data_IF_062539044381
#
_entry.id   IF_062539044381
#
_cell.length_a   1.000
_cell.length_b   1.000
_cell.length_c   1.000
_cell.angle_alpha   90.00
_cell.angle_beta   90.00
_cell.angle_gamma   90.00
#
_symmetry.space_group_name_H-M   'P 1'
#
loop_
_entity.id
_entity.type
_entity.pdbx_description
1 polymer ?
#
# COMPACT_ATOMS: atom_id res chain seq x y z
N UNK A 1 2.86 -3.71 -2.18
CA UNK A 1 3.28 -4.83 -1.43
C UNK A 1 3.60 -4.06 -0.24
N UNK A 2 4.46 -3.28 -0.04
CA UNK A 2 4.69 -1.92 0.88
C UNK A 2 3.64 -1.42 1.48
N UNK A 3 2.42 -0.88 0.68
CA UNK A 3 1.48 -0.63 1.48
C UNK A 3 0.38 -0.73 1.90
N UNK A 4 -0.25 -2.47 1.24
CA UNK A 4 -0.71 -3.29 2.57
C UNK A 4 -0.01 -3.72 3.54
N UNK A 5 0.88 -3.88 3.44
CA UNK A 5 2.46 -4.04 5.06
C UNK A 5 2.09 -2.94 5.79
N UNK A 6 1.97 -1.36 5.45
CA UNK A 6 1.70 -0.14 6.01
C UNK A 6 0.24 -0.07 6.64
N UNK A 7 -0.97 -0.11 5.26
CA UNK A 7 -2.28 0.65 5.80
C UNK A 7 -2.95 -0.97 5.29
N UNK A 8 -2.73 -1.08 4.68
CA UNK A 8 -4.03 -2.60 4.11
C UNK A 8 -5.32 -3.14 5.00
N UNK A 9 -4.79 -3.36 6.25
CA UNK A 9 -5.50 -4.18 7.18
C UNK A 9 -5.68 -3.39 8.16
N UNK A 10 -6.24 -3.63 9.25
CA UNK A 10 -6.70 -2.93 10.70
C UNK A 10 -5.64 -3.42 11.77
N UNK A 11 -4.33 -4.51 11.32
CA UNK A 11 -3.42 -4.75 12.06
C UNK A 11 -2.01 -4.47 11.32
N UNK A 12 -2.01 -3.80 10.09
CA UNK A 12 -1.23 -3.14 9.51
C UNK A 12 -0.28 -2.46 10.47
N UNK A 13 0.84 -1.68 10.37
CA UNK A 13 1.46 -1.18 11.66
C UNK A 13 1.07 -0.02 11.54
N UNK A 14 1.26 0.70 10.50
CA UNK A 14 0.89 2.45 10.37
C UNK A 14 -0.35 2.70 10.35
N UNK A 15 -1.39 2.00 9.84
CA UNK A 15 -2.88 1.93 10.65
C UNK A 15 -3.23 2.02 11.76
N UNK A 16 -2.30 0.93 12.30
CA UNK A 16 -2.83 0.27 13.99
C UNK A 16 -2.77 1.67 14.35
N UNK A 17 -1.44 1.91 14.72
CA UNK A 17 -0.82 2.63 15.56
C UNK A 17 -1.64 4.04 15.59
N UNK A 18 -1.78 4.67 14.12
CA UNK A 18 -2.57 5.68 13.72
C UNK A 18 -3.77 5.56 14.87
N UNK A 19 -5.10 4.63 14.11
CA UNK A 19 -5.99 4.59 14.83
C UNK A 19 -5.96 4.03 16.25
N UNK A 20 -5.17 3.62 17.09
CA UNK A 20 -5.21 3.52 18.49
C UNK A 20 -4.46 4.62 19.43
N UNK A 21 -3.63 5.41 19.06
CA UNK A 21 -3.35 7.17 19.28
C UNK A 21 -4.01 7.56 20.43
N UNK A 22 -5.68 7.72 19.83
CA UNK A 22 -6.68 8.39 20.39
C UNK A 22 -6.54 9.91 19.89
N UNK A 23 -5.15 10.21 18.93
CA UNK A 23 -5.28 11.58 17.97
C UNK A 23 -6.14 12.45 17.24
N UNK A 24 -7.26 11.15 17.06
CA UNK A 24 -7.88 11.43 15.62
C UNK A 24 -8.63 10.09 15.59
N UNK A 25 -9.90 10.60 14.67
CA UNK A 25 -11.31 9.89 14.83
C UNK A 25 -11.02 8.99 13.33
N UNK A 26 -10.50 9.19 12.45
CA UNK A 26 -10.31 8.00 11.30
C UNK A 26 -9.08 8.67 10.33
N UNK A 27 -8.86 7.33 9.81
CA UNK A 27 -7.42 7.58 8.51
C UNK A 27 -7.87 8.71 7.38
N UNK A 28 -7.49 9.35 7.06
CA UNK A 28 -7.48 10.01 5.66
C UNK A 28 -6.01 10.02 5.08
N UNK A 29 -5.46 10.39 3.79
CA UNK A 29 -4.88 10.46 2.39
C UNK A 29 -4.82 8.87 1.79
N UNK A 30 -5.15 8.02 1.87
CA UNK A 30 -5.78 6.94 0.89
C UNK A 30 -4.46 6.21 0.60
N UNK A 31 -3.69 6.43 1.17
CA UNK A 31 -2.09 5.24 1.13
C UNK A 31 -1.77 5.66 -0.41
N UNK A 32 -0.80 4.72 -1.20
CA UNK A 32 -0.33 5.05 -1.87
C UNK A 32 -1.19 4.92 -3.33
N UNK A 33 -1.21 5.80 -4.11
CA UNK A 33 -1.80 6.46 -5.22
C UNK A 33 -1.05 6.24 -6.38
N UNK A 34 -1.04 5.18 -7.73
CA UNK A 34 -0.45 5.14 -8.48
C UNK A 34 -0.96 5.56 -10.04
N UNK A 35 -1.81 6.30 -10.03
CA UNK A 35 -2.84 6.57 -11.15
C UNK A 35 -2.20 7.65 -12.00
N UNK A 36 -1.56 8.48 -11.37
CA UNK A 36 -0.66 9.59 -11.99
C UNK A 36 0.60 9.12 -12.09
N UNK A 37 1.44 10.04 -13.11
CA UNK A 37 2.84 10.15 -13.52
C UNK A 37 3.78 9.42 -12.67
N UNK A 38 4.01 10.27 -11.29
CA UNK A 38 4.88 9.92 -9.87
C UNK A 38 3.53 9.12 -9.06
N UNK A 39 4.29 8.54 -8.48
CA UNK A 39 3.59 7.96 -7.65
C UNK A 39 3.72 8.47 -6.39
N UNK A 40 2.55 8.58 -5.49
CA UNK A 40 2.25 9.71 -4.21
C UNK A 40 1.85 8.83 -2.93
N UNK A 41 2.39 9.00 -2.14
CA UNK A 41 1.96 8.27 -0.74
C UNK A 41 1.29 9.22 0.15
N UNK A 42 0.22 8.60 0.82
CA UNK A 42 -0.43 9.92 1.78
C UNK A 42 -0.92 9.22 3.17
N UNK A 43 -0.91 9.97 4.25
CA UNK A 43 -1.56 9.30 4.94
C UNK A 43 -1.92 10.61 6.30
N UNK A 44 -2.79 10.45 7.20
CA UNK A 44 -3.10 10.95 8.39
C UNK A 44 -4.63 10.69 8.93
N UNK A 45 -4.82 11.37 9.85
CA UNK A 45 -6.39 11.26 10.56
C UNK A 45 -6.88 12.72 10.40
N UNK A 46 -8.12 12.20 10.68
CA UNK A 46 -9.74 13.30 10.62
C UNK A 46 -9.86 13.20 12.04
N UNK A 47 -10.45 14.84 12.59
CA UNK A 47 -11.28 14.63 13.89
C UNK A 47 -9.81 14.89 14.80
N UNK A 48 -8.83 15.87 14.47
CA UNK A 48 -7.97 16.02 14.93
C UNK A 48 -7.56 17.34 15.93
N UNK A 49 -7.70 17.27 17.15
CA UNK A 49 -7.75 18.72 18.00
C UNK A 49 -6.36 19.53 16.81
N UNK A 50 -6.78 20.90 17.10
CA UNK A 50 -6.01 21.71 16.31
C UNK A 50 -4.39 21.31 17.15
N UNK A 51 -4.23 21.62 18.40
CA UNK A 51 -3.11 21.24 19.20
C UNK A 51 -2.05 19.72 19.26
N UNK A 52 -2.97 19.07 18.55
CA UNK A 52 -2.36 17.39 18.20
C UNK A 52 -1.46 17.25 16.75
N UNK A 53 -2.17 18.51 15.83
CA UNK A 53 -1.53 18.46 14.38
C UNK A 53 -0.37 17.57 14.28
N UNK A 54 1.11 18.56 15.05
CA UNK A 54 2.02 18.37 14.84
C UNK A 54 2.72 16.76 15.43
N UNK A 55 1.53 16.56 16.37
CA UNK A 55 1.68 14.99 17.50
C UNK A 55 1.53 14.18 15.83
N UNK A 56 0.68 14.02 15.32
CA UNK A 56 0.64 13.41 14.25
C UNK A 56 1.19 13.08 13.21
N UNK A 57 2.22 13.99 12.71
CA UNK A 57 3.01 14.21 12.19
C UNK A 57 4.43 13.22 13.06
N UNK A 58 4.53 13.54 13.90
CA UNK A 58 5.48 13.20 14.36
C UNK A 58 5.39 11.48 14.58
N UNK A 59 4.50 11.20 15.14
CA UNK A 59 3.81 10.07 15.21
C UNK A 59 3.86 8.91 13.82
N UNK A 60 3.54 9.38 12.65
CA UNK A 60 4.20 9.00 11.40
C UNK A 60 5.26 8.63 11.28
N UNK A 61 5.79 9.66 11.26
CA UNK A 61 7.60 9.55 11.04
C UNK A 61 8.43 8.67 12.07
N UNK A 62 8.38 8.59 13.00
CA UNK A 62 8.29 7.56 13.82
C UNK A 62 8.10 6.27 13.69
N UNK A 63 6.61 6.18 13.31
CA UNK A 63 6.39 4.74 13.16
C UNK A 63 6.99 4.30 12.27
N UNK A 64 7.21 4.93 11.21
CA UNK A 64 8.44 4.59 9.47
C UNK A 64 9.19 4.60 10.03
N UNK A 65 10.09 5.26 10.67
CA UNK A 65 11.43 5.06 11.33
C UNK A 65 11.73 3.67 12.10
N UNK A 66 10.61 3.31 12.77
CA UNK A 66 10.37 1.69 13.59
C UNK A 66 10.58 1.02 12.47
N UNK A 67 9.34 0.85 11.47
CA UNK A 67 9.71 0.43 10.23
C UNK A 67 10.90 -0.44 9.57
N UNK A 68 11.46 1.00 9.39
CA UNK A 68 13.15 0.84 9.04
C UNK A 68 14.14 0.23 9.96
N UNK A 69 13.99 0.30 11.08
CA UNK A 69 15.03 -0.08 11.80
C UNK A 69 14.48 -1.81 12.05
N UNK A 70 13.09 -1.99 12.56
CA UNK A 70 12.90 -3.28 12.85
C UNK A 70 12.41 -4.30 11.74
N UNK A 71 11.86 -3.34 10.35
CA UNK A 71 11.55 -4.63 9.38
C UNK A 71 9.98 -4.87 9.65
N UNK A 72 9.79 -5.80 8.73
CA UNK A 72 8.16 -6.70 9.16
C UNK A 72 8.67 -8.14 9.35
N UNK A 73 7.47 -8.57 10.20
CA UNK A 73 7.62 -9.87 10.20
C UNK A 73 7.56 -10.55 8.94
N UNK A 74 8.28 -11.97 9.05
CA UNK A 74 8.26 -12.97 8.00
C UNK A 74 6.69 -12.96 7.51
N UNK A 75 6.18 -13.46 8.69
CA UNK A 75 4.48 -13.65 8.23
C UNK A 75 3.72 -13.11 7.78
N UNK A 76 3.88 -11.32 8.32
CA UNK A 76 3.16 -10.15 7.70
C UNK A 76 3.01 -10.27 6.16
N UNK A 77 4.92 -10.41 5.92
CA UNK A 77 4.83 -10.32 4.28
C UNK A 77 3.91 -11.10 3.53
N UNK A 78 4.41 -12.65 4.35
CA UNK A 78 3.99 -14.03 3.73
C UNK A 78 2.32 -13.23 3.26
N UNK A 79 1.44 -12.97 4.35
CA UNK A 79 0.10 -12.83 4.42
C UNK A 79 -0.32 -11.74 3.57
N UNK A 80 0.30 -10.55 3.46
CA UNK A 80 -0.07 -9.35 2.67
C UNK A 80 0.21 -10.13 0.87
N UNK A 81 1.28 -10.67 0.26
CA UNK A 81 2.01 -11.59 -0.56
C UNK A 81 1.10 -11.85 -1.34
N UNK A 82 0.43 -13.11 -0.38
CA UNK A 82 -1.19 -13.89 -0.59
C UNK A 82 -2.36 -13.26 -1.04
N UNK A 83 -2.79 -12.39 -0.15
CA UNK A 83 -3.55 -11.46 -0.55
C UNK A 83 -3.65 -10.70 -1.44
N UNK A 84 -2.07 -10.26 -1.68
CA UNK A 84 -2.18 -9.31 -3.26
C UNK A 84 -2.58 -10.13 -4.46
N UNK A 85 -1.62 -11.49 -4.35
CA UNK A 85 -1.60 -12.45 -5.61
C UNK A 85 -3.22 -12.66 -5.61
N UNK A 86 -3.91 -13.26 -4.19
CA UNK A 86 -5.19 -13.38 -4.50
C UNK A 86 -5.61 -12.82 -5.46
N UNK A 87 -5.89 -11.36 -5.38
CA UNK A 87 -6.59 -10.53 -5.47
C UNK A 87 -6.19 -10.48 -7.07
N UNK A 88 -5.36 -10.42 -7.54
CA UNK A 88 -4.74 -10.00 -8.97
C UNK A 88 -5.13 -11.58 -9.52
N UNK A 89 -5.55 -12.41 -9.02
CA UNK A 89 -5.59 -14.28 -9.64
C UNK A 89 -7.14 -14.04 -10.01
N UNK A 90 -8.16 -13.40 -8.84
CA UNK A 90 -9.07 -14.28 -8.59
C UNK A 90 -10.04 -12.76 -9.49
N UNK A 91 -9.16 -11.59 -10.05
CA UNK A 91 -9.48 -10.62 -10.43
C UNK A 91 -11.09 -10.44 -10.27
N UNK A 92 -11.21 -10.36 -8.78
CA UNK A 92 -12.50 -9.79 -8.76
C UNK A 92 -13.06 -8.60 -8.76
N UNK A 93 -13.47 -8.27 -9.67
CA UNK A 93 -14.09 -6.62 -9.87
C UNK A 93 -15.56 -6.36 -9.66
N UNK A 94 -16.38 -7.33 -9.09
CA UNK A 94 -17.94 -7.16 -8.77
C UNK A 94 -18.50 -6.99 -9.83
N UNK A 95 -19.51 -5.98 -9.53
CA UNK A 95 -20.40 -5.00 -10.57
C UNK A 95 -19.58 -4.39 -11.16
N UNK A 96 -18.25 -3.96 -10.86
CA UNK A 96 -17.79 -2.96 -11.97
C UNK A 96 -17.08 -4.01 -13.09
N UNK A 97 -17.30 -3.39 -14.59
CA UNK A 97 -17.08 -4.19 -15.52
C UNK A 97 -15.59 -4.76 -15.45
N UNK A 98 -14.81 -5.82 -15.87
CA UNK A 98 -13.45 -6.19 -15.94
C UNK A 98 -12.94 -5.54 -17.21
N UNK A 99 -13.71 -5.39 -18.18
CA UNK A 99 -12.68 -4.65 -19.51
C UNK A 99 -12.59 -2.92 -18.98
N UNK A 100 -13.52 -2.82 -18.19
CA UNK A 100 -13.45 -1.22 -17.72
C UNK A 100 -11.97 -1.17 -16.89
N UNK A 101 -11.83 -1.90 -16.03
CA UNK A 101 -10.64 -2.22 -15.50
C UNK A 101 -9.56 -2.73 -15.66
N UNK A 102 -10.02 -3.27 -17.02
CA UNK A 102 -8.53 -3.29 -17.58
C UNK A 102 -7.67 -1.99 -18.24
N UNK A 103 -8.92 -1.80 -18.94
CA UNK A 103 -8.79 -0.16 -19.82
C UNK A 103 -7.89 0.73 -18.39
N UNK A 104 -8.78 0.89 -17.31
CA UNK A 104 -8.41 1.47 -16.47
C UNK A 104 -7.02 1.60 -15.81
N UNK A 105 -6.84 0.16 -15.50
CA UNK A 105 -5.27 -0.17 -15.55
C UNK A 105 -4.22 0.04 -16.47
N UNK A 106 -4.68 -0.02 -17.36
CA UNK A 106 -3.43 0.31 -18.53
C UNK A 106 -2.96 1.72 -19.56
N UNK A 107 -4.42 2.62 -18.97
CA UNK A 107 -4.48 4.49 -19.14
C UNK A 107 -3.45 4.72 -17.74
N UNK A 108 -2.99 4.15 -17.12
CA UNK A 108 -1.52 4.58 -15.75
C UNK A 108 -0.62 4.45 -16.37
N UNK A 109 -0.18 3.77 -17.40
CA UNK A 109 1.17 3.98 -18.20
C UNK A 109 0.89 4.63 -19.90
N UNK A 110 -0.40 4.25 -20.20
CA UNK A 110 -0.25 4.56 -21.66
C UNK A 110 0.14 6.48 -22.00
N UNK A 111 -0.69 6.56 -21.06
CA UNK A 111 -1.04 8.17 -21.12
C UNK A 111 -0.08 8.72 -21.01
N UNK A 112 1.18 8.18 -20.26
CA UNK A 112 3.04 9.06 -20.14
C UNK A 112 3.99 8.04 -21.16
N UNK A 113 3.40 7.48 -22.37
CA UNK A 113 4.20 7.21 -23.26
C UNK A 113 4.64 6.05 -23.13
N UNK A 114 4.40 5.12 -22.18
CA UNK A 114 4.51 3.90 -22.08
C UNK A 114 3.51 2.35 -22.30
N UNK A 115 4.13 1.60 -21.98
CA UNK A 115 3.20 0.51 -22.57
C UNK A 115 2.22 -0.12 -21.81
N UNK A 116 1.07 0.10 -22.53
CA UNK A 116 -0.54 -0.28 -22.30
C UNK A 116 -0.62 -1.68 -21.44
N UNK A 117 0.38 -2.38 -21.70
CA UNK A 117 0.21 -3.99 -21.47
C UNK A 117 1.09 -4.80 -20.19
N UNK A 118 1.97 -3.67 -19.85
CA UNK A 118 3.01 -3.94 -19.54
C UNK A 118 2.71 -3.45 -17.63
N UNK A 119 1.80 -2.62 -17.49
CA UNK A 119 0.67 -2.05 -16.31
C UNK A 119 -0.27 -3.37 -16.21
N UNK A 120 -0.18 -4.34 -16.58
CA UNK A 120 -1.57 -5.42 -16.82
C UNK A 120 -0.84 -6.71 -16.26
N UNK A 121 0.59 -6.99 -16.32
CA UNK A 121 1.71 -7.98 -16.17
C UNK A 121 1.76 -7.96 -14.57
N UNK A 122 1.71 -8.86 -14.16
CA UNK A 122 2.03 -9.21 -12.76
C UNK A 122 2.23 -10.50 -11.89
N UNK A 123 2.47 -11.82 -12.83
CA UNK A 123 3.17 -12.65 -12.07
C UNK A 123 4.46 -12.49 -12.17
N UNK A 124 5.18 -12.54 -13.31
CA UNK A 124 6.85 -12.45 -13.64
C UNK A 124 7.22 -10.92 -12.25
N UNK A 125 6.82 -9.78 -12.27
CA UNK A 125 7.42 -9.08 -10.80
C UNK A 125 7.04 -9.34 -9.64
N UNK A 126 5.80 -9.90 -9.57
CA UNK A 126 5.78 -11.07 -8.15
C UNK A 126 6.60 -11.93 -8.08
N UNK A 127 7.06 -12.90 -9.04
CA UNK A 127 8.09 -13.76 -8.57
C UNK A 127 9.26 -13.05 -8.77
N UNK A 128 9.67 -11.91 -8.75
CA UNK A 128 11.06 -11.29 -8.84
C UNK A 128 11.10 -10.86 -7.32
N UNK A 129 9.70 -10.26 -6.97
CA UNK A 129 9.77 -9.48 -5.60
C UNK A 129 9.61 -10.86 -4.68
N UNK A 130 9.45 -11.81 -4.81
CA UNK A 130 8.94 -13.02 -3.85
C UNK A 130 10.98 -13.33 -4.04
N UNK A 131 11.44 -13.79 -4.78
CA UNK A 131 13.24 -14.45 -4.84
C UNK A 131 13.32 -13.07 -4.24
N UNK A 132 13.38 -11.56 -4.66
CA UNK A 132 14.57 -10.76 -3.75
C UNK A 132 14.37 -10.82 -2.34
N UNK A 133 12.78 -10.80 -1.49
CA UNK A 133 12.76 -10.85 -0.30
C UNK A 133 13.35 -11.97 0.21
N UNK A 134 13.01 -13.30 -0.84
CA UNK A 134 14.13 -14.48 -0.26
C UNK A 134 15.42 -15.10 -0.10
N UNK A 135 16.09 -13.83 -0.61
CA UNK A 135 17.63 -13.24 -0.90
C UNK A 135 18.38 -12.34 0.08
N UNK A 136 17.28 -11.00 0.19
CA UNK A 136 17.85 -10.21 1.10
C UNK A 136 17.37 -10.58 2.81
N UNK A 137 16.39 -11.04 2.81
CA UNK A 137 15.79 -11.27 4.44
C UNK A 137 14.68 -10.56 4.86
N UNK A 138 13.79 -10.56 6.09
CA UNK A 138 12.97 -9.93 6.11
C UNK A 138 13.12 -7.90 6.56
N UNK A 139 14.15 -7.85 6.12
CA UNK A 139 14.59 -6.19 6.64
C UNK A 139 14.96 -4.96 5.48
#
# INVERSE_FOLDING_TARGET
VLDHLLMGTSSAILRKTLMESGLGDAITGGGLMSELMQGTFSVGLKGVAPENVDKVEELIIETLNKVTEEGFSEDAIAASMNTIEFDMREFNTGSFPKGLSLMLGSMREWIYDRSPTEALKFEEPLNELKASIAESGSK
#
